data_IF_663746109978
#
_entry.id   IF_663746109978
#
_cell.length_a   1.000
_cell.length_b   1.000
_cell.length_c   1.000
_cell.angle_alpha   90.00
_cell.angle_beta   90.00
_cell.angle_gamma   90.00
#
_symmetry.space_group_name_H-M   'P 1'
#
loop_
_entity.id
_entity.type
_entity.pdbx_description
1 polymer ?
#
# COMPACT_ATOMS: atom_id res chain seq x y z
N UNK A 1 10.63 3.69 -10.35
CA UNK A 1 11.06 4.70 -10.11
C UNK A 1 12.15 4.26 -9.08
N UNK A 2 13.11 5.19 -9.15
CA UNK A 2 14.61 5.27 -7.59
C UNK A 2 14.30 6.80 -7.13
N UNK A 3 14.65 6.60 -5.87
CA UNK A 3 14.66 7.76 -4.65
C UNK A 3 15.99 7.47 -5.07
N UNK A 4 16.99 9.04 -4.12
CA UNK A 4 18.02 8.82 -4.53
C UNK A 4 18.67 10.17 -2.83
N UNK A 5 19.68 9.52 -2.31
CA UNK A 5 20.39 10.05 -1.15
C UNK A 5 21.64 10.69 -0.77
N UNK A 6 22.03 11.48 -0.77
CA UNK A 6 23.24 11.98 -1.12
C UNK A 6 23.28 12.89 0.42
N UNK A 7 24.14 12.61 1.31
CA UNK A 7 25.08 13.16 2.52
C UNK A 7 23.34 13.72 2.97
N UNK A 8 22.64 12.58 3.46
CA UNK A 8 21.18 12.48 4.28
C UNK A 8 20.57 13.26 4.16
N UNK A 9 20.56 14.08 2.68
CA UNK A 9 19.63 14.88 1.70
C UNK A 9 18.79 13.82 0.70
N UNK A 10 17.53 13.83 0.78
CA UNK A 10 16.89 13.18 -0.32
C UNK A 10 16.70 14.46 -1.86
N UNK A 11 18.12 13.66 -2.64
CA UNK A 11 17.87 15.10 -3.17
C UNK A 11 16.92 14.90 -4.81
N UNK A 12 16.83 13.98 -5.15
CA UNK A 12 15.98 14.11 -6.55
C UNK A 12 15.21 12.23 -5.91
N UNK A 13 13.83 12.43 -6.72
CA UNK A 13 13.36 11.27 -7.31
C UNK A 13 13.61 11.52 -8.60
N UNK A 14 14.40 10.23 -9.37
CA UNK A 14 14.77 9.45 -10.37
C UNK A 14 13.41 8.61 -10.92
N UNK A 15 12.13 9.31 -12.19
CA UNK A 15 11.34 8.94 -11.83
C UNK A 15 11.77 8.35 -13.79
N UNK A 16 12.06 7.25 -13.37
CA UNK A 16 12.50 5.92 -14.57
C UNK A 16 11.78 4.83 -14.64
N UNK A 17 11.01 4.66 -15.34
CA UNK A 17 10.09 3.41 -16.52
C UNK A 17 10.85 2.65 -17.37
N UNK A 18 11.30 1.54 -16.89
CA UNK A 18 11.64 0.77 -17.55
C UNK A 18 12.13 -0.70 -17.41
N UNK A 19 12.84 -1.77 -17.96
CA UNK A 19 12.71 -3.25 -17.38
C UNK A 19 13.61 -2.99 -16.43
N UNK A 20 13.53 -4.55 -15.88
CA UNK A 20 14.49 -4.39 -14.73
C UNK A 20 16.40 -4.53 -15.01
N UNK A 21 16.69 -4.56 -16.44
CA UNK A 21 17.50 -4.65 -17.12
C UNK A 21 17.86 -2.99 -16.99
N UNK A 22 17.07 -1.82 -17.37
CA UNK A 22 17.33 -0.86 -17.52
C UNK A 22 17.51 0.45 -16.34
N UNK A 23 16.77 -0.44 -15.48
CA UNK A 23 16.83 0.03 -13.83
C UNK A 23 18.25 -0.40 -12.97
N UNK A 24 18.50 -1.11 -13.52
CA UNK A 24 20.22 -1.81 -13.10
C UNK A 24 21.05 -1.20 -13.45
N UNK A 25 21.04 -0.73 -14.72
CA UNK A 25 22.28 -0.10 -15.79
C UNK A 25 21.99 1.18 -14.82
N UNK A 26 20.99 2.16 -14.66
CA UNK A 26 21.05 2.87 -14.30
C UNK A 26 21.18 3.13 -12.94
N UNK A 27 20.94 2.06 -12.23
CA UNK A 27 21.43 2.26 -10.62
C UNK A 27 22.59 2.69 -10.47
N UNK A 28 23.27 1.56 -11.66
CA UNK A 28 24.58 1.40 -11.53
C UNK A 28 25.59 2.63 -11.92
N UNK A 29 24.92 3.74 -12.26
CA UNK A 29 25.88 5.07 -12.50
C UNK A 29 25.13 6.25 -11.34
N UNK A 30 24.25 5.90 -10.47
CA UNK A 30 23.91 6.91 -9.89
C UNK A 30 24.52 6.64 -8.54
N UNK A 31 24.96 7.60 -7.70
CA UNK A 31 25.84 7.94 -6.40
C UNK A 31 25.04 7.97 -4.99
N UNK A 32 25.12 7.27 -4.03
CA UNK A 32 24.62 7.84 -2.25
C UNK A 32 23.56 6.53 -2.45
N UNK A 33 22.87 6.85 -1.49
CA UNK A 33 21.82 5.95 -0.90
C UNK A 33 20.72 6.21 -2.11
N UNK A 34 20.18 4.63 -2.74
CA UNK A 34 19.26 4.30 -3.53
C UNK A 34 18.47 3.43 -3.02
N UNK A 35 16.62 3.81 -3.08
CA UNK A 35 15.92 2.96 -3.22
C UNK A 35 14.85 2.79 -4.25
N UNK A 36 14.71 1.57 -4.60
CA UNK A 36 14.24 1.53 -5.76
C UNK A 36 12.89 0.54 -6.06
N UNK A 37 12.43 1.33 -6.31
CA UNK A 37 10.64 0.87 -6.41
C UNK A 37 10.06 0.30 -7.97
N UNK A 38 9.91 -0.92 -7.54
CA UNK A 38 9.12 -1.23 -8.83
C UNK A 38 7.72 -1.17 -9.16
N UNK A 39 7.68 -0.52 -10.33
CA UNK A 39 6.30 -0.45 -10.78
C UNK A 39 5.32 -1.67 -10.86
N UNK A 40 4.70 -2.18 -9.82
CA UNK A 40 3.63 -2.82 -10.10
C UNK A 40 2.10 -3.06 -11.05
N UNK A 41 1.80 -1.88 -11.26
CA UNK A 41 0.40 -1.41 -12.21
C UNK A 41 0.28 0.14 -12.53
N UNK A 42 0.31 -0.09 -13.68
CA UNK A 42 -0.30 1.61 -13.86
C UNK A 42 -1.62 1.51 -14.04
N UNK A 43 -2.26 2.22 -13.05
CA UNK A 43 -3.75 2.65 -12.93
C UNK A 43 -3.86 4.00 -14.14
N UNK A 44 -5.09 3.62 -15.04
CA UNK A 44 -5.20 5.28 -15.76
C UNK A 44 -7.06 5.08 -15.90
N UNK A 45 -7.54 5.69 -14.86
CA UNK A 45 -9.25 5.59 -15.61
C UNK A 45 -9.24 7.32 -15.79
N UNK A 46 -9.45 7.38 -17.12
CA UNK A 46 -9.81 8.61 -18.02
C UNK A 46 -10.79 9.61 -17.05
N UNK A 47 -11.63 8.88 -16.30
CA UNK A 47 -12.02 9.44 -15.35
C UNK A 47 -11.67 9.61 -13.97
N UNK A 48 -11.25 10.64 -13.47
CA UNK A 48 -11.43 10.99 -11.75
C UNK A 48 -12.69 10.36 -11.05
N UNK A 49 -12.80 9.52 -9.94
CA UNK A 49 -13.57 8.78 -9.18
C UNK A 49 -14.74 9.72 -9.38
N UNK A 50 -15.79 9.80 -9.14
CA UNK A 50 -17.06 10.94 -9.73
C UNK A 50 -17.53 10.97 -8.13
N UNK A 51 -17.61 9.87 -7.45
CA UNK A 51 -17.50 9.66 -5.85
C UNK A 51 -16.05 9.42 -4.95
N UNK A 52 -15.91 10.48 -4.38
CA UNK A 52 -14.92 9.83 -3.47
C UNK A 52 -15.35 8.19 -2.23
N UNK A 53 -14.56 7.30 -2.95
CA UNK A 53 -15.14 6.05 -1.87
C UNK A 53 -13.75 5.62 -1.62
N UNK A 54 -12.85 5.92 -0.55
CA UNK A 54 -12.71 5.85 0.95
C UNK A 54 -13.11 5.05 1.13
N UNK A 55 -12.15 3.97 2.16
CA UNK A 55 -12.85 3.12 2.69
C UNK A 55 -11.08 3.09 3.93
N UNK A 56 -11.99 3.12 5.21
CA UNK A 56 -11.29 3.06 6.55
C UNK A 56 -11.35 1.42 6.61
N UNK A 57 -10.50 0.55 6.82
CA UNK A 57 -10.79 -0.61 7.90
C UNK A 57 -9.45 -1.16 9.24
N UNK A 58 -9.80 -1.86 10.07
CA UNK A 58 -8.71 -2.53 10.65
C UNK A 58 -8.45 -3.52 10.44
N UNK A 59 -7.04 -4.19 10.17
CA UNK A 59 -6.94 -5.74 9.90
C UNK A 59 -5.83 -6.06 11.59
N UNK A 60 -6.28 -7.22 11.97
CA UNK A 60 -5.88 -7.77 13.51
C UNK A 60 -6.00 -9.04 13.66
N UNK A 61 -5.31 -9.38 14.58
CA UNK A 61 -5.41 -11.02 15.01
C UNK A 61 -5.97 -11.04 16.76
N UNK A 62 -7.06 -11.62 16.98
CA UNK A 62 -7.26 -11.97 18.57
C UNK A 62 -6.54 -12.76 19.11
N UNK A 63 -5.86 -12.56 20.12
CA UNK A 63 -5.10 -13.40 21.19
C UNK A 63 -5.43 -13.78 22.37
N UNK A 64 -5.70 -15.54 22.49
CA UNK A 64 -6.40 -15.39 23.73
C UNK A 64 -5.75 -15.58 25.29
N UNK A 65 -6.13 -14.53 25.85
CA UNK A 65 -5.76 -13.84 27.60
C UNK A 65 -4.82 -12.72 27.05
N UNK A 66 -4.16 -12.29 25.81
CA UNK A 66 -3.35 -10.91 25.44
C UNK A 66 -4.28 -10.26 24.95
N UNK A 67 -5.12 -9.81 24.57
CA UNK A 67 -6.02 -9.00 23.57
C UNK A 67 -5.60 -9.00 22.31
N UNK A 68 -5.79 -7.74 21.66
CA UNK A 68 -5.69 -8.18 19.81
C UNK A 68 -4.73 -7.15 19.71
N UNK A 69 -3.80 -7.74 18.54
CA UNK A 69 -3.10 -7.12 17.66
C UNK A 69 -3.44 -5.93 16.38
N UNK A 70 -3.86 -5.16 16.09
CA UNK A 70 -4.43 -4.65 15.07
C UNK A 70 -3.40 -3.47 14.83
N UNK A 71 -4.39 -3.10 12.97
CA UNK A 71 -3.23 -1.89 12.35
C UNK A 71 -4.48 -1.51 11.65
N UNK A 72 -4.60 -0.23 11.62
CA UNK A 72 -5.62 0.63 10.76
C UNK A 72 -4.94 0.62 9.63
N UNK A 73 -5.90 0.76 8.43
CA UNK A 73 -4.86 0.73 6.87
C UNK A 73 -6.70 1.98 6.32
N UNK A 74 -5.93 2.96 5.81
CA UNK A 74 -6.97 3.49 4.89
C UNK A 74 -6.81 3.50 2.98
N UNK A 75 -7.51 2.94 2.42
CA UNK A 75 -7.43 3.26 1.14
C UNK A 75 -8.19 4.76 0.67
N UNK A 76 -7.31 5.27 0.06
CA UNK A 76 -8.25 6.55 -0.78
C UNK A 76 -9.42 6.35 -1.79
N UNK A 77 -9.21 5.44 -2.65
CA UNK A 77 -10.08 5.01 -3.91
C UNK A 77 -9.78 3.82 -3.96
N UNK A 78 -11.21 3.38 -4.00
CA UNK A 78 -11.31 1.49 -4.42
C UNK A 78 -12.14 1.47 -5.59
N UNK A 79 -12.18 0.53 -6.70
CA UNK A 79 -12.47 0.07 -7.53
C UNK A 79 -14.30 0.18 -7.39
N UNK A 80 -15.32 0.63 -7.73
CA UNK A 80 -16.34 0.97 -7.27
C UNK A 80 -17.02 -0.44 -7.18
N UNK A 81 -17.09 -1.40 -8.63
CA UNK A 81 -17.53 -2.44 -8.41
C UNK A 81 -17.27 -3.23 -7.25
N UNK A 82 -16.04 -3.14 -6.05
CA UNK A 82 -15.50 -3.95 -5.22
C UNK A 82 -16.00 -3.37 -3.84
N UNK A 83 -16.72 -4.32 -3.23
CA UNK A 83 -17.44 -4.43 -1.49
C UNK A 83 -16.28 -4.38 -0.83
N UNK A 84 -16.77 -3.51 0.34
CA UNK A 84 -15.97 -4.54 1.71
C UNK A 84 -15.90 -5.56 1.78
N UNK A 85 -16.42 -6.69 1.29
CA UNK A 85 -16.35 -7.94 1.53
C UNK A 85 -14.80 -8.86 0.73
N UNK A 86 -15.08 -8.66 -0.80
CA UNK A 86 -14.18 -8.11 -1.80
C UNK A 86 -12.47 -7.68 -1.44
N UNK A 87 -12.09 -6.66 -0.56
CA UNK A 87 -11.71 -6.31 0.43
C UNK A 87 -11.27 -7.24 1.58
N UNK A 88 -11.81 -7.40 2.05
CA UNK A 88 -11.64 -8.39 3.53
C UNK A 88 -11.03 -9.63 2.95
N UNK A 89 -11.54 -10.06 1.91
CA UNK A 89 -10.83 -11.65 1.15
C UNK A 89 -9.50 -11.67 0.79
N UNK A 90 -9.06 -10.38 0.24
CA UNK A 90 -7.65 -9.77 -0.03
C UNK A 90 -6.87 -9.54 0.92
N UNK A 91 -7.45 -8.79 2.08
CA UNK A 91 -6.38 -8.26 3.24
C UNK A 91 -6.15 -9.60 4.38
N UNK A 92 -7.39 -10.43 4.38
CA UNK A 92 -6.99 -11.59 5.52
C UNK A 92 -5.96 -12.44 5.02
N UNK A 93 -4.68 -12.92 5.78
CA UNK A 93 -4.00 -13.86 5.81
C UNK A 93 -2.82 -13.44 4.67
N UNK A 94 -3.35 -12.28 3.86
CA UNK A 94 -2.13 -11.55 3.30
C UNK A 94 -1.29 -10.33 3.90
N UNK A 95 -1.99 -9.15 4.52
CA UNK A 95 -1.75 -8.43 5.49
C UNK A 95 -1.01 -8.90 6.73
N UNK A 96 0.20 -8.35 7.15
CA UNK A 96 0.29 -8.42 9.09
C UNK A 96 -0.90 -8.10 9.94
N UNK A 97 -0.98 -8.43 11.03
CA UNK A 97 -1.46 -7.94 11.54
C UNK A 97 -1.38 -6.77 12.64
N UNK A 98 -0.11 -6.06 12.22
CA UNK A 98 0.13 -4.43 12.89
C UNK A 98 1.48 -4.65 12.20
N UNK A 99 1.99 -3.59 12.01
CA UNK A 99 3.43 -2.99 12.30
C UNK A 99 4.58 -3.62 11.77
N UNK A 100 4.49 -4.07 13.19
CA UNK A 100 5.67 -4.51 13.83
C UNK A 100 5.88 -5.80 14.20
N UNK A 101 4.87 -6.83 13.39
CA UNK A 101 4.38 -8.19 13.48
C UNK A 101 4.78 -8.80 11.64
N UNK A 102 5.38 -10.15 12.18
CA UNK A 102 5.25 -10.54 10.38
C UNK A 102 3.71 -12.05 10.44
N UNK A 103 2.84 -11.22 11.55
CA UNK A 103 1.78 -12.78 11.70
C UNK A 103 0.49 -11.76 11.16
N UNK A 104 0.46 -13.76 10.12
CA UNK A 104 -0.76 -12.34 9.12
C UNK A 104 -2.16 -12.17 9.87
N UNK A 105 -2.87 -11.72 9.65
CA UNK A 105 -4.38 -10.84 10.31
C UNK A 105 -5.18 -11.74 10.09
N UNK A 106 -5.78 -12.25 10.83
CA UNK A 106 -7.27 -13.36 10.69
C UNK A 106 -8.30 -12.35 10.58
N UNK A 107 -8.88 -11.02 11.12
CA UNK A 107 -9.97 -10.54 10.25
C UNK A 107 -9.53 -8.81 10.12
N UNK A 108 -10.84 -8.35 9.33
CA UNK A 108 -10.79 -7.05 9.24
C UNK A 108 -12.08 -6.81 8.94
N UNK A 109 -11.96 -5.31 9.99
CA UNK A 109 -13.58 -4.64 10.09
C UNK A 109 -13.66 -3.72 9.77
N UNK A 110 -14.72 -3.01 9.23
CA UNK A 110 -14.57 -1.51 8.55
C UNK A 110 -15.27 -0.42 9.64
N UNK A 111 -14.39 0.48 9.55
CA UNK A 111 -14.73 1.45 10.37
C UNK A 111 -15.76 2.55 10.15
N UNK A 112 -15.75 2.66 9.03
CA UNK A 112 -17.00 3.37 8.48
C UNK A 112 -17.04 2.97 7.08
N UNK A 113 -18.55 3.21 6.89
CA UNK A 113 -18.66 3.21 4.80
C UNK A 113 -19.35 4.56 4.59
N UNK A 114 -18.76 5.84 4.23
CA UNK A 114 -19.74 6.86 4.16
C UNK A 114 -20.42 6.42 3.18
N UNK A 115 -21.99 6.25 3.60
CA UNK A 115 -22.91 5.79 2.85
C UNK A 115 -23.04 7.45 2.47
N UNK A 116 -23.07 7.95 0.92
CA UNK A 116 -23.16 9.61 0.06
C UNK A 116 -24.43 9.57 0.85
N UNK A 117 -24.51 11.18 1.34
CA UNK A 117 -26.23 11.45 1.57
C UNK A 117 -26.30 12.27 -0.20
#
# INVERSE_FOLDING_TARGET
MIKQKINGKTVNTVMADGSAADITALSSILEGELTVWDKKFEGGTSANPSPLNAKKFSVGKKYLGAGASSASVQIPHIKASKSFNDIRVAVIGQFDESFESSVKCEYSNLFYDKKGA
#
